data_IF_017286242542
#
_entry.id   IF_017286242542
#
_cell.length_a   1.000
_cell.length_b   1.000
_cell.length_c   1.000
_cell.angle_alpha   90.00
_cell.angle_beta   90.00
_cell.angle_gamma   90.00
#
_symmetry.space_group_name_H-M   'P 1'
#
loop_
_entity.id
_entity.type
_entity.pdbx_description
1 polymer ?
#
# COMPACT_ATOMS: atom_id res chain seq x y z
N UNK A 1 -3.79 -3.31 -17.65
CA UNK A 1 -4.43 -1.87 -17.15
C UNK A 1 -3.85 -1.38 -16.32
N UNK A 2 -3.28 0.19 -16.22
CA UNK A 2 -3.01 0.92 -15.55
C UNK A 2 -4.49 1.13 -14.92
N UNK A 3 -4.43 0.86 -13.87
CA UNK A 3 -5.81 1.42 -12.49
C UNK A 3 -6.16 2.69 -12.12
N UNK A 4 -5.20 3.80 -12.83
CA UNK A 4 -5.23 4.73 -12.72
C UNK A 4 -5.99 5.50 -13.89
N UNK A 5 -6.52 5.06 -14.36
CA UNK A 5 -7.96 5.70 -14.92
C UNK A 5 -9.44 5.53 -14.80
N UNK A 6 -9.80 4.93 -13.90
CA UNK A 6 -11.20 5.37 -13.69
C UNK A 6 -11.83 6.56 -13.47
N UNK A 7 -12.89 7.10 -14.05
CA UNK A 7 -13.32 8.06 -13.43
C UNK A 7 -14.06 8.13 -12.46
N UNK A 8 -14.18 8.90 -11.52
CA UNK A 8 -15.03 8.92 -10.08
C UNK A 8 -16.73 8.15 -10.58
N UNK A 9 -17.12 8.87 -11.60
CA UNK A 9 -18.82 7.94 -12.07
C UNK A 9 -18.73 6.75 -12.44
N UNK A 10 -17.48 6.07 -13.12
CA UNK A 10 -17.25 4.74 -13.03
C UNK A 10 -17.05 3.98 -12.13
N UNK A 11 -16.29 4.64 -11.22
CA UNK A 11 -15.86 3.95 -10.06
C UNK A 11 -16.85 3.79 -9.02
N UNK A 12 -18.03 4.65 -8.86
CA UNK A 12 -18.88 4.89 -8.39
C UNK A 12 -20.51 3.54 -8.70
N UNK A 13 -20.18 3.36 -10.16
CA UNK A 13 -20.98 2.57 -10.92
C UNK A 13 -20.37 1.03 -10.50
N UNK A 14 -19.38 0.84 -10.38
CA UNK A 14 -18.66 -0.51 -10.18
C UNK A 14 -18.87 -0.51 -8.59
N UNK A 15 -18.92 0.42 -7.68
CA UNK A 15 -19.10 -0.18 -6.12
C UNK A 15 -20.55 -0.65 -6.29
N UNK A 16 -21.38 0.34 -6.82
CA UNK A 16 -23.14 0.52 -7.04
C UNK A 16 -23.57 -1.51 -7.59
N UNK A 17 -22.75 -1.67 -8.41
CA UNK A 17 -22.87 -3.24 -8.97
C UNK A 17 -22.31 -4.15 -8.03
N UNK A 18 -21.33 -3.60 -6.99
CA UNK A 18 -20.75 -4.63 -6.44
C UNK A 18 -21.17 -5.00 -4.85
N UNK A 19 -21.79 -3.99 -4.68
CA UNK A 19 -23.18 -4.08 -3.43
C UNK A 19 -23.93 -3.89 -4.10
N UNK A 20 -24.75 -4.14 -4.83
CA UNK A 20 -26.01 -4.96 -4.89
C UNK A 20 -26.07 -6.56 -5.64
N UNK A 21 -24.56 -7.02 -5.58
CA UNK A 21 -24.34 -8.20 -6.25
C UNK A 21 -24.53 -9.19 -4.58
N UNK A 22 -24.42 -8.97 -3.50
CA UNK A 22 -24.56 -9.15 -2.16
C UNK A 22 -25.65 -8.86 -2.28
N UNK A 23 -26.61 -10.36 -1.50
CA UNK A 23 -28.35 -10.05 -1.45
C UNK A 23 -28.37 -9.98 -0.32
N UNK A 24 -27.10 -10.15 0.79
CA UNK A 24 -27.37 -10.36 2.34
C UNK A 24 -25.89 -9.68 3.03
N UNK A 25 -25.55 -9.44 4.53
CA UNK A 25 -24.42 -9.73 4.65
C UNK A 25 -23.73 -10.66 4.83
N UNK A 26 -24.29 -12.05 4.55
CA UNK A 26 -23.46 -13.55 5.28
C UNK A 26 -23.19 -13.72 3.44
N UNK A 27 -23.87 -13.19 2.55
CA UNK A 27 -23.14 -13.52 1.36
C UNK A 27 -21.79 -12.19 1.07
N UNK A 28 -22.13 -11.49 1.63
CA UNK A 28 -20.75 -10.43 1.57
C UNK A 28 -19.42 -11.35 2.56
N UNK A 29 -19.97 -11.83 3.46
CA UNK A 29 -19.04 -12.76 3.90
C UNK A 29 -18.20 -13.99 3.88
N UNK A 30 -19.09 -14.62 2.81
CA UNK A 30 -18.68 -15.57 2.17
C UNK A 30 -17.29 -14.86 1.12
N UNK A 31 -17.78 -13.81 0.01
CA UNK A 31 -17.06 -13.48 -0.42
C UNK A 31 -15.62 -12.39 0.55
N UNK A 32 -15.85 -12.33 1.44
CA UNK A 32 -14.23 -11.94 2.34
C UNK A 32 -13.78 -12.84 2.80
N UNK A 33 -14.33 -13.97 2.95
CA UNK A 33 -13.42 -15.38 3.30
C UNK A 33 -12.38 -15.65 2.02
N UNK A 34 -12.98 -15.62 0.92
CA UNK A 34 -12.39 -15.44 -0.27
C UNK A 34 -11.09 -14.95 -0.83
N UNK A 35 -11.37 -13.17 -0.32
CA UNK A 35 -10.70 -12.00 -0.43
C UNK A 35 -10.15 -12.26 0.29
N UNK A 36 -10.22 -12.31 1.47
CA UNK A 36 -8.98 -12.22 2.50
C UNK A 36 -7.73 -13.56 2.24
N UNK A 37 -8.05 -14.35 2.30
CA UNK A 37 -7.00 -15.49 1.51
C UNK A 37 -6.34 -15.17 0.30
N UNK A 38 -7.32 -14.87 -0.91
CA UNK A 38 -6.76 -13.98 -1.98
C UNK A 38 -5.59 -12.75 -1.74
N UNK A 39 -5.40 -12.01 -0.27
CA UNK A 39 -5.22 -11.12 -0.24
C UNK A 39 -3.72 -11.83 1.02
N UNK A 40 -3.58 -13.16 1.11
CA UNK A 40 -2.45 -13.52 1.93
C UNK A 40 -2.39 -13.42 3.23
N UNK A 41 -3.79 -13.91 4.02
CA UNK A 41 -4.53 -14.17 5.35
C UNK A 41 -4.77 -15.96 5.58
N UNK A 42 -4.26 -16.71 6.22
CA UNK A 42 -4.27 -17.97 6.33
C UNK A 42 -5.47 -18.14 7.67
N UNK A 43 -6.27 -19.40 7.13
CA UNK A 43 -7.19 -19.88 8.20
C UNK A 43 -8.19 -19.06 8.40
N UNK A 44 -8.43 -18.35 7.26
CA UNK A 44 -10.06 -17.18 7.37
C UNK A 44 -11.46 -18.36 7.91
N UNK A 45 -11.67 -17.83 8.77
CA UNK A 45 -13.16 -18.93 9.22
C UNK A 45 -14.25 -17.69 9.10
N UNK A 46 -15.64 -17.92 9.01
CA UNK A 46 -16.79 -16.84 9.09
C UNK A 46 -17.32 -17.74 10.65
N UNK A 47 -17.71 -17.12 11.34
CA UNK A 47 -18.30 -16.94 12.57
C UNK A 47 -19.16 -17.60 12.95
N UNK A 48 -19.93 -18.27 13.78
CA UNK A 48 -21.25 -18.43 14.06
C UNK A 48 -21.97 -17.11 14.59
N UNK A 49 -23.28 -17.14 14.03
CA UNK A 49 -24.04 -15.81 14.42
C UNK A 49 -24.48 -15.41 15.78
N UNK A 50 -24.03 -16.57 16.99
CA UNK A 50 -24.54 -15.92 18.13
C UNK A 50 -23.43 -16.11 19.34
N UNK A 51 -23.34 -14.93 19.94
CA UNK A 51 -22.78 -14.12 20.96
C UNK A 51 -21.46 -14.07 20.50
N UNK A 52 -21.10 -13.96 19.49
CA UNK A 52 -19.33 -13.86 19.06
C UNK A 52 -18.82 -12.26 19.11
N UNK A 53 -19.58 -11.48 20.11
CA UNK A 53 -19.16 -9.85 19.89
C UNK A 53 -19.31 -8.81 18.89
N UNK A 54 -19.51 -9.35 17.85
CA UNK A 54 -19.63 -8.76 16.66
C UNK A 54 -18.18 -9.15 15.63
N UNK A 55 -17.82 -10.27 15.87
CA UNK A 55 -17.04 -10.84 15.02
C UNK A 55 -17.55 -11.83 14.13
N UNK A 56 -17.24 -10.95 12.80
CA UNK A 56 -18.13 -11.68 11.55
C UNK A 56 -17.07 -12.84 11.06
N UNK A 57 -15.61 -12.61 11.14
CA UNK A 57 -14.27 -13.83 10.78
C UNK A 57 -13.51 -13.43 11.29
N UNK A 58 -12.77 -14.42 11.04
CA UNK A 58 -11.09 -14.52 12.07
C UNK A 58 -10.44 -15.31 10.60
N UNK A 59 -9.44 -14.72 10.91
CA UNK A 59 -8.34 -14.68 10.44
C UNK A 59 -7.09 -14.48 10.89
N UNK A 60 -5.66 -15.62 10.46
CA UNK A 60 -4.32 -15.48 10.42
C UNK A 60 -3.56 -14.82 9.95
N UNK A 61 -2.58 -14.33 9.95
CA UNK A 61 -1.12 -14.19 9.14
C UNK A 61 0.25 -15.21 9.85
N UNK A 62 0.62 -15.64 9.15
CA UNK A 62 2.57 -16.21 9.26
C UNK A 62 2.98 -15.33 9.36
N UNK A 63 4.35 -15.55 10.33
CA UNK A 63 5.07 -14.45 9.81
C UNK A 63 6.43 -14.83 8.71
N UNK A 64 7.91 -14.68 9.49
CA UNK A 64 9.11 -15.25 8.20
C UNK A 64 8.80 -16.75 8.18
N UNK A 65 8.69 -17.66 6.97
CA UNK A 65 9.09 -18.70 6.75
C UNK A 65 7.99 -20.03 7.31
N UNK A 66 7.00 -19.77 7.94
CA UNK A 66 6.12 -20.69 8.72
C UNK A 66 7.08 -21.73 9.51
N UNK A 67 8.09 -20.82 10.05
CA UNK A 67 9.46 -21.83 11.22
C UNK A 67 8.91 -21.69 12.51
N UNK A 68 7.48 -20.75 12.78
CA UNK A 68 7.41 -21.18 14.29
C UNK A 68 6.09 -20.06 14.29
N UNK A 69 5.45 -20.68 15.93
CA UNK A 69 4.28 -20.15 15.91
C UNK A 69 4.30 -18.10 16.41
N UNK A 70 5.44 -18.31 16.79
CA UNK A 70 5.85 -17.11 17.37
C UNK A 70 5.53 -15.45 16.38
N UNK A 71 5.62 -16.03 15.52
CA UNK A 71 5.30 -14.61 14.48
C UNK A 71 4.45 -14.80 14.39
N UNK A 72 3.13 -15.32 14.37
CA UNK A 72 1.00 -15.21 14.18
C UNK A 72 0.94 -14.02 14.24
N UNK A 73 0.19 -13.23 13.50
CA UNK A 73 -0.93 -12.49 13.73
C UNK A 73 -2.51 -12.99 13.64
N UNK A 74 -3.43 -12.61 14.71
CA UNK A 74 -4.24 -13.20 14.64
C UNK A 74 -5.38 -12.01 14.76
N UNK A 75 -6.26 -12.44 13.44
CA UNK A 75 -6.76 -11.01 12.99
C UNK A 75 -8.43 -11.22 13.36
N UNK A 76 -9.39 -10.28 13.97
CA UNK A 76 -10.72 -10.31 14.48
C UNK A 76 -11.36 -9.42 13.07
N UNK A 77 -11.94 -10.02 12.07
CA UNK A 77 -12.47 -9.19 11.57
C UNK A 77 -14.24 -8.87 11.62
N UNK A 78 -14.36 -7.63 11.24
CA UNK A 78 -16.15 -7.13 11.58
C UNK A 78 -16.15 -6.79 9.60
N UNK A 79 -17.46 -7.48 9.66
CA UNK A 79 -17.68 -6.85 8.19
C UNK A 79 -19.61 -6.59 8.33
N UNK A 80 -19.40 -5.44 7.21
CA UNK A 80 -20.92 -4.51 7.57
C UNK A 80 -21.29 -3.95 5.54
N UNK A 81 -22.27 -4.83 5.49
CA UNK A 81 -23.10 -4.64 4.13
C UNK A 81 -23.64 -3.05 4.18
N UNK A 82 -23.24 -2.35 4.59
CA UNK A 82 -23.95 -0.60 4.50
C UNK A 82 -23.98 -0.19 3.12
N UNK A 83 -25.45 0.75 3.01
CA UNK A 83 -25.51 1.31 1.83
C UNK A 83 -24.43 2.45 1.85
N UNK A 84 -24.21 3.46 0.56
CA UNK A 84 -23.25 4.32 0.60
C UNK A 84 -23.65 5.59 1.71
N UNK A 85 -25.07 6.02 1.93
CA UNK A 85 -25.34 7.12 2.82
C UNK A 85 -25.39 6.33 3.96
N UNK A 86 -24.63 5.91 4.16
CA UNK A 86 -25.12 5.08 6.16
C UNK A 86 -23.32 4.64 6.29
N UNK A 87 -22.81 5.75 6.97
CA UNK A 87 -21.07 5.51 7.57
C UNK A 87 -21.09 5.17 8.73
N UNK A 88 -20.04 4.46 8.67
CA UNK A 88 -19.73 3.71 10.04
C UNK A 88 -19.38 4.47 10.85
N UNK A 89 -20.06 4.23 12.10
CA UNK A 89 -19.63 5.47 13.26
C UNK A 89 -18.50 4.88 14.16
N UNK A 90 -18.53 5.79 15.10
CA UNK A 90 -17.21 5.24 16.12
C UNK A 90 -17.11 4.49 17.13
N UNK A 91 -18.89 4.03 17.10
CA UNK A 91 -19.51 2.89 18.16
C UNK A 91 -19.07 1.93 18.16
N UNK A 92 -19.29 1.28 16.51
CA UNK A 92 -19.09 0.38 15.78
C UNK A 92 -17.31 0.02 16.18
N UNK A 93 -16.44 0.80 15.70
CA UNK A 93 -15.03 0.66 16.53
C UNK A 93 -14.74 0.49 17.21
N UNK A 94 -15.08 1.25 18.60
CA UNK A 94 -15.38 0.55 19.41
C UNK A 94 -15.89 -0.18 20.05
N UNK A 95 -17.06 -0.95 19.98
CA UNK A 95 -17.35 -2.56 20.27
C UNK A 95 -16.33 -3.34 19.82
N UNK A 96 -16.00 -3.33 18.45
CA UNK A 96 -14.65 -4.41 17.77
C UNK A 96 -13.58 -4.38 18.73
N UNK A 97 -12.61 -2.85 19.08
CA UNK A 97 -11.76 -2.87 19.67
C UNK A 97 -12.01 -3.38 21.17
N UNK A 98 -13.43 -3.23 22.02
CA UNK A 98 -13.19 -3.76 23.01
C UNK A 98 -13.56 -5.61 22.86
N UNK A 99 -13.82 -6.19 22.04
CA UNK A 99 -13.34 -7.47 21.64
C UNK A 99 -12.44 -8.11 21.48
N UNK A 100 -11.26 -7.19 20.86
CA UNK A 100 -9.78 -7.58 20.59
C UNK A 100 -9.04 -8.05 21.80
N UNK A 101 -8.43 -9.71 21.62
CA UNK A 101 -7.99 -9.69 22.49
C UNK A 101 -6.37 -9.46 22.73
N UNK A 102 -5.57 -9.65 23.50
CA UNK A 102 -4.43 -9.09 23.45
C UNK A 102 -3.52 -9.73 22.52
N UNK A 103 -2.64 -8.81 22.00
CA UNK A 103 -1.75 -9.47 20.60
C UNK A 103 -2.52 -9.82 19.23
N UNK A 104 -3.76 -9.66 19.46
CA UNK A 104 -4.88 -9.34 18.34
C UNK A 104 -5.12 -8.10 17.83
N UNK A 105 -5.05 -8.28 15.96
CA UNK A 105 -5.29 -7.01 15.35
C UNK A 105 -6.61 -7.12 15.27
N UNK A 106 -7.59 -5.89 14.98
CA UNK A 106 -8.49 -5.70 14.13
C UNK A 106 -8.99 -5.56 12.66
N UNK A 107 -9.60 -5.73 11.78
CA UNK A 107 -9.99 -5.41 10.96
C UNK A 107 -11.04 -4.79 10.52
N UNK A 108 -12.06 -3.80 9.77
CA UNK A 108 -13.36 -3.65 9.89
C UNK A 108 -13.18 -3.30 8.08
N UNK A 109 -14.58 -4.32 7.79
CA UNK A 109 -14.74 -4.48 6.31
C UNK A 109 -15.89 -3.73 5.93
N UNK A 110 -16.49 -2.39 5.56
CA UNK A 110 -17.54 -2.37 4.67
C UNK A 110 -17.76 -1.75 3.64
N UNK A 111 -18.92 -2.07 2.86
CA UNK A 111 -19.42 -1.40 1.49
C UNK A 111 -19.60 0.02 1.66
N UNK A 112 -19.71 0.66 2.75
CA UNK A 112 -19.74 2.19 2.82
C UNK A 112 -18.47 2.54 3.21
N UNK A 113 -18.50 4.12 3.70
CA UNK A 113 -17.47 4.76 4.20
C UNK A 113 -17.15 4.75 5.87
N UNK A 114 -15.99 5.35 6.21
CA UNK A 114 -15.74 5.48 7.62
C UNK A 114 -16.26 6.99 8.16
N UNK A 115 -16.56 7.30 9.22
CA UNK A 115 -17.34 9.07 9.45
C UNK A 115 -15.40 9.30 9.94
N UNK A 116 -15.16 10.40 10.51
CA UNK A 116 -13.56 11.00 10.34
C UNK A 116 -13.00 10.86 11.78
N UNK A 117 -14.11 10.63 12.40
CA UNK A 117 -14.02 9.83 14.10
C UNK A 117 -13.58 8.53 14.32
N UNK A 118 -14.60 7.68 13.89
CA UNK A 118 -14.33 6.41 13.39
C UNK A 118 -12.75 5.81 12.75
N UNK A 119 -11.69 6.64 11.70
CA UNK A 119 -11.37 6.84 11.33
C UNK A 119 -9.74 7.08 12.90
N UNK A 120 -10.49 8.42 13.34
CA UNK A 120 -9.16 8.36 14.37
C UNK A 120 -9.28 7.17 15.47
N UNK A 121 -10.17 6.79 15.74
CA UNK A 121 -10.40 6.05 17.34
C UNK A 121 -10.03 4.18 16.06
N UNK A 122 -10.10 4.02 15.29
CA UNK A 122 -9.23 2.88 14.98
C UNK A 122 -7.62 2.83 14.97
N UNK A 123 -7.19 4.37 14.79
CA UNK A 123 -5.74 3.90 15.66
C UNK A 123 -4.92 4.76 16.49
N UNK A 124 -6.38 5.57 17.34
CA UNK A 124 -5.52 6.01 18.67
C UNK A 124 -5.06 5.13 19.70
N UNK A 125 -5.01 3.50 19.71
CA UNK A 125 -4.38 3.00 20.82
C UNK A 125 -3.56 1.54 19.58
N UNK A 126 -2.38 2.70 19.69
CA UNK A 126 -1.59 0.71 18.74
C UNK A 126 -1.23 -0.40 19.77
N UNK A 127 -1.97 -0.45 20.83
CA UNK A 127 -1.99 -1.92 21.39
C UNK A 127 -2.84 -2.48 21.08
N UNK A 128 -4.02 -2.01 20.40
CA UNK A 128 -5.13 -2.60 19.42
C UNK A 128 -5.89 -1.63 18.60
N UNK A 129 -4.80 -1.97 17.19
CA UNK A 129 -4.85 -1.53 15.76
C UNK A 129 -6.03 -2.08 15.21
N UNK A 130 -6.74 -1.27 14.65
CA UNK A 130 -7.55 -1.92 13.46
C UNK A 130 -7.40 -1.54 12.13
N UNK A 131 -7.62 -2.02 11.14
CA UNK A 131 -7.24 -1.96 9.93
C UNK A 131 -8.81 -1.59 8.81
N UNK A 132 -8.64 -0.43 8.09
CA UNK A 132 -10.29 0.07 8.22
C UNK A 132 -10.33 -0.06 6.61
N UNK A 133 -11.45 -0.94 6.18
CA UNK A 133 -10.79 -1.13 4.31
C UNK A 133 -12.71 -0.73 3.62
N UNK A 134 -12.90 0.69 3.61
CA UNK A 134 -14.27 1.26 3.02
C UNK A 134 -14.41 0.57 1.42
N UNK A 135 -15.91 1.01 0.99
CA UNK A 135 -16.17 -0.10 0.43
C UNK A 135 -15.44 0.50 -1.14
N UNK A 136 -15.02 1.74 -1.32
CA UNK A 136 -14.62 2.39 -2.65
C UNK A 136 -12.23 1.59 -2.61
N UNK A 137 -11.82 1.48 -1.05
CA UNK A 137 -10.75 0.61 -0.99
C UNK A 137 -10.80 -0.75 -1.30
N UNK A 138 -12.13 -1.44 -0.59
CA UNK A 138 -12.00 -3.00 -0.98
C UNK A 138 -12.45 -3.26 -2.65
N UNK A 139 -13.17 -2.30 -3.66
CA UNK A 139 -13.26 -2.33 -4.89
C UNK A 139 -12.05 -2.45 -5.56
N UNK A 140 -11.27 -1.08 -5.38
CA UNK A 140 -10.08 -1.03 -5.71
C UNK A 140 -9.06 -2.07 -5.91
N UNK A 141 -8.94 -2.75 -4.11
CA UNK A 141 -8.73 -3.58 -4.41
C UNK A 141 -8.70 -4.99 -5.16
N UNK A 142 -10.02 -5.28 -5.55
CA UNK A 142 -10.44 -6.37 -6.48
C UNK A 142 -10.07 -6.08 -7.37
N UNK A 143 -10.07 -4.84 -7.77
CA UNK A 143 -9.93 -4.58 -9.24
C UNK A 143 -8.23 -5.23 -9.58
N UNK A 144 -6.94 -4.62 -8.59
CA UNK A 144 -5.81 -4.57 -8.72
C UNK A 144 -5.54 -5.87 -8.23
N UNK A 145 -6.03 -7.23 -7.74
CA UNK A 145 -5.83 -8.20 -8.10
C UNK A 145 -7.04 -9.39 -8.71
N UNK A 146 -7.47 -8.73 -8.97
CA UNK A 146 -8.66 -9.47 -10.39
C UNK A 146 -9.92 -10.27 -10.07
N UNK A 147 -10.31 -9.89 -8.88
CA UNK A 147 -10.74 -10.84 -8.16
C UNK A 147 -12.63 -10.04 -8.59
N UNK A 148 -13.20 -10.97 -9.49
CA UNK A 148 -14.52 -10.76 -10.21
C UNK A 148 -14.79 -9.92 -11.28
N UNK A 149 -12.68 -9.70 -11.93
CA UNK A 149 -13.05 -8.60 -12.58
C UNK A 149 -12.38 -9.00 -14.06
N UNK A 150 -13.00 -9.06 -15.28
CA UNK A 150 -12.53 -9.74 -16.64
C UNK A 150 -12.01 -8.65 -17.13
N UNK A 151 -10.18 -9.09 -17.58
CA UNK A 151 -9.12 -7.99 -18.39
C UNK A 151 -9.12 -8.50 -19.51
N UNK A 152 -9.85 -7.72 -20.50
CA UNK A 152 -9.43 -8.21 -21.98
C UNK A 152 -7.87 -7.58 -22.37
N UNK A 153 -7.06 -8.39 -22.35
CA UNK A 153 -5.75 -7.52 -23.14
C UNK A 153 -5.70 -6.58 -24.41
N UNK A 154 -5.48 -5.64 -24.49
CA UNK A 154 -5.39 -4.76 -25.65
C UNK A 154 -3.98 -4.15 -25.75
N UNK A 155 -3.86 -4.22 -27.31
CA UNK A 155 -2.09 -3.69 -27.52
C UNK A 155 -2.30 -2.18 -27.41
N UNK A 156 -1.47 -1.62 -26.75
CA UNK A 156 -0.98 -0.05 -26.89
C UNK A 156 -0.26 0.48 -27.72
N UNK A 157 -0.52 0.32 -28.79
CA UNK A 157 1.43 0.99 -29.41
C UNK A 157 1.76 2.29 -28.79
N UNK A 158 1.26 3.26 -27.96
CA UNK A 158 1.41 4.72 -27.16
C UNK A 158 2.68 4.02 -26.19
N UNK A 159 1.86 2.98 -25.18
CA UNK A 159 3.09 2.11 -24.25
C UNK A 159 4.03 1.10 -25.27
N UNK A 160 4.00 0.84 -25.99
CA UNK A 160 4.75 0.27 -26.98
C UNK A 160 6.08 1.29 -27.38
N UNK A 161 5.57 2.62 -27.59
CA UNK A 161 6.30 3.46 -27.96
C UNK A 161 7.26 3.96 -26.98
N UNK A 162 6.89 4.29 -25.59
CA UNK A 162 7.18 4.55 -24.82
C UNK A 162 8.29 3.68 -24.38
N UNK A 163 7.69 2.09 -24.54
CA UNK A 163 9.01 1.52 -23.72
C UNK A 163 10.34 0.97 -24.71
N UNK A 164 10.00 1.00 -26.07
CA UNK A 164 11.09 1.12 -27.28
C UNK A 164 12.06 2.79 -26.87
N UNK A 165 12.03 3.28 -25.99
CA UNK A 165 12.50 4.88 -25.78
C UNK A 165 13.48 5.28 -27.33
N UNK A 166 12.39 5.19 -28.30
CA UNK A 166 13.06 5.98 -29.48
C UNK A 166 13.67 7.13 -29.23
N UNK A 167 13.13 7.86 -28.46
CA UNK A 167 14.00 9.32 -28.39
C UNK A 167 15.15 9.31 -26.99
N UNK A 168 15.58 7.88 -26.89
CA UNK A 168 16.72 7.66 -26.17
C UNK A 168 17.88 7.18 -27.02
N UNK A 169 17.81 6.13 -28.08
CA UNK A 169 18.70 6.10 -29.05
C UNK A 169 19.53 7.66 -29.77
N UNK A 170 19.39 8.17 -29.79
CA UNK A 170 19.87 9.63 -29.70
C UNK A 170 20.76 10.32 -28.97
N UNK A 171 20.61 9.72 -27.93
CA UNK A 171 21.68 10.11 -26.61
C UNK A 171 22.65 8.80 -26.33
N UNK A 172 22.65 8.03 -26.47
CA UNK A 172 23.38 6.77 -26.51
C UNK A 172 24.96 6.88 -26.97
N UNK A 173 25.48 8.15 -26.80
CA UNK A 173 27.04 7.77 -27.06
C UNK A 173 27.57 8.36 -26.48
N UNK A 174 27.80 8.06 -25.40
CA UNK A 174 29.02 8.25 -23.83
C UNK A 174 28.52 7.46 -22.72
N UNK A 175 29.39 6.61 -23.14
CA UNK A 175 30.59 5.78 -21.74
C UNK A 175 29.36 4.73 -20.59
N UNK A 176 30.00 3.66 -20.58
CA UNK A 176 29.55 2.38 -19.41
C UNK A 176 30.72 2.97 -18.30
N UNK A 177 30.16 2.73 -16.85
CA UNK A 177 30.61 2.20 -15.81
C UNK A 177 30.09 1.07 -14.65
N UNK A 178 31.26 0.05 -14.72
CA UNK A 178 30.66 -0.70 -13.41
C UNK A 178 31.55 0.00 -12.42
N UNK A 179 30.52 -0.96 -11.16
CA UNK A 179 31.49 -1.45 -9.95
C UNK A 179 30.50 -1.72 -8.60
N UNK A 180 31.39 -2.95 -8.28
CA UNK A 180 30.85 -3.86 -6.89
C UNK A 180 30.41 -2.66 -5.52
N UNK A 181 29.15 -2.72 -5.05
CA UNK A 181 29.19 -2.59 -3.44
C UNK A 181 27.95 -3.96 -2.69
N UNK A 182 28.43 -4.53 -2.18
CA UNK A 182 27.62 -5.94 -1.50
C UNK A 182 26.93 -5.75 -0.32
N UNK A 183 26.58 -4.23 -0.13
CA UNK A 183 26.02 -3.77 1.34
C UNK A 183 25.30 -2.55 0.89
N UNK A 184 24.08 -3.25 0.45
CA UNK A 184 22.88 -2.37 0.07
C UNK A 184 21.65 -2.90 0.79
N UNK A 185 20.53 -2.33 1.09
CA UNK A 185 19.32 -2.66 1.13
C UNK A 185 18.39 -2.49 0.12
N UNK A 186 17.52 -3.86 -0.02
CA UNK A 186 16.46 -3.16 -1.35
C UNK A 186 15.16 -2.87 -0.18
N UNK A 187 14.68 -1.83 -0.61
CA UNK A 187 13.34 -1.54 -0.41
C UNK A 187 12.27 -0.85 -2.04
N UNK A 188 11.29 -1.32 -1.90
CA UNK A 188 10.30 -0.94 -2.76
C UNK A 188 10.00 0.61 -2.23
N UNK A 189 9.73 1.76 -3.46
CA UNK A 189 9.62 2.91 -3.38
C UNK A 189 7.72 2.92 -4.17
N UNK A 190 6.79 2.59 -2.78
CA UNK A 190 5.29 1.98 -3.54
C UNK A 190 4.91 3.26 -3.45
N UNK A 191 3.45 2.49 -3.87
CA UNK A 191 2.51 3.40 -4.92
C UNK A 191 1.86 4.59 -3.95
N UNK A 192 1.94 4.07 -2.46
CA UNK A 192 1.42 4.91 -1.61
C UNK A 192 2.57 6.57 -1.21
N UNK A 193 3.84 5.88 -1.30
CA UNK A 193 5.04 7.21 -1.37
C UNK A 193 5.03 7.96 -2.45
N UNK A 194 4.87 6.95 -3.60
CA UNK A 194 4.73 8.32 -4.83
C UNK A 194 3.57 8.71 -5.07
N UNK A 195 2.56 8.49 -4.40
CA UNK A 195 0.96 9.61 -4.62
C UNK A 195 1.30 10.84 -3.14
N UNK A 196 2.15 10.14 -1.82
CA UNK A 196 2.28 11.67 -0.86
C UNK A 196 3.68 11.84 -1.07
N UNK A 197 4.52 12.13 -2.47
CA UNK A 197 5.31 12.98 -2.74
C UNK A 197 6.59 12.76 -2.21
N UNK A 198 6.86 11.68 -1.51
CA UNK A 198 7.59 11.08 -0.63
C UNK A 198 8.77 9.74 -1.19
N UNK A 199 9.88 9.50 -0.68
CA UNK A 199 10.73 7.98 -1.23
C UNK A 199 11.16 8.13 0.54
N UNK A 200 10.40 6.66 1.17
CA UNK A 200 10.98 6.84 2.56
C UNK A 200 12.35 5.53 2.56
N UNK A 201 13.19 6.28 3.35
CA UNK A 201 13.79 6.07 3.93
C UNK A 201 14.12 4.92 4.71
N UNK A 202 14.93 3.49 4.23
CA UNK A 202 15.13 2.50 5.55
C UNK A 202 15.50 3.11 6.85
N UNK A 203 14.93 2.56 7.72
CA UNK A 203 15.38 2.73 9.03
C UNK A 203 16.49 2.66 9.46
N UNK A 204 17.25 1.82 9.18
CA UNK A 204 18.46 1.23 9.38
C UNK A 204 19.79 2.70 9.25
N UNK A 205 19.25 2.96 7.88
CA UNK A 205 20.21 4.42 6.73
C UNK A 205 19.74 5.44 7.75
N UNK A 206 18.23 5.85 8.40
CA UNK A 206 18.11 6.87 9.02
C UNK A 206 18.41 7.43 10.16
N UNK A 207 18.88 5.86 10.63
CA UNK A 207 20.09 6.10 12.17
C UNK A 207 21.52 6.53 12.10
N UNK A 208 21.91 6.28 10.83
CA UNK A 208 23.10 6.79 10.35
C UNK A 208 23.06 8.33 10.02
N UNK A 209 21.61 8.66 9.56
CA UNK A 209 22.59 10.39 9.48
C UNK A 209 22.30 10.96 10.40
N UNK A 210 23.30 12.19 10.54
CA UNK A 210 23.14 13.47 12.07
C UNK A 210 22.07 13.74 12.04
N UNK A 211 21.23 14.36 13.41
CA UNK A 211 20.41 14.59 13.93
C UNK A 211 20.45 15.96 13.98
N UNK A 212 21.36 16.90 13.41
CA UNK A 212 21.09 18.26 13.03
C UNK A 212 21.25 18.47 11.84
N UNK A 213 20.81 17.63 10.65
CA UNK A 213 20.72 17.50 9.09
C UNK A 213 19.15 17.76 8.76
N UNK A 214 18.88 18.84 8.47
CA UNK A 214 17.36 18.52 8.08
C UNK A 214 17.35 18.43 6.39
N UNK A 215 18.76 18.30 5.49
CA UNK A 215 18.86 18.10 4.29
C UNK A 215 19.98 16.78 4.39
N UNK A 216 19.95 16.56 3.01
CA UNK A 216 20.74 15.14 2.43
C UNK A 216 20.87 15.29 0.82
N UNK A 217 22.16 14.77 1.10
CA UNK A 217 22.35 14.60 -0.79
C UNK A 217 22.41 13.32 -1.00
N UNK A 218 21.52 13.06 -2.16
CA UNK A 218 21.54 11.57 -2.63
C UNK A 218 21.66 11.15 -4.08
N UNK A 219 22.67 10.41 -4.32
CA UNK A 219 22.96 10.18 -5.60
C UNK A 219 21.68 8.99 -5.95
N UNK A 220 21.60 9.22 -7.04
CA UNK A 220 20.52 8.22 -7.80
C UNK A 220 20.97 7.93 -9.27
N UNK A 221 21.16 7.03 -9.64
CA UNK A 221 21.70 6.34 -10.90
C UNK A 221 22.91 7.12 -11.60
N UNK A 222 23.73 7.99 -10.56
CA UNK A 222 25.09 8.89 -11.17
C UNK A 222 24.41 10.05 -11.20
N UNK A 223 23.31 11.14 -10.73
CA UNK A 223 22.82 12.00 -10.45
C UNK A 223 22.81 12.41 -9.11
N UNK A 224 23.39 13.61 -8.52
CA UNK A 224 23.10 14.31 -7.04
C UNK A 224 22.16 14.91 -7.21
N UNK A 225 21.06 14.80 -5.88
CA UNK A 225 20.13 15.76 -5.86
C UNK A 225 20.02 16.05 -3.53
N UNK A 226 19.43 16.68 -3.57
CA UNK A 226 19.67 17.73 -2.49
C UNK A 226 17.79 17.90 -1.86
N UNK A 227 17.86 16.49 -0.62
CA UNK A 227 16.30 16.44 -0.24
C UNK A 227 15.85 17.11 1.35
N UNK A 228 15.16 17.58 1.82
CA UNK A 228 14.50 17.61 2.75
C UNK A 228 14.05 16.66 3.52
N UNK A 229 14.86 16.46 4.48
CA UNK A 229 14.30 14.86 5.43
C UNK A 229 13.40 14.70 5.94
N UNK A 230 12.49 14.19 5.88
CA UNK A 230 11.39 14.12 7.39
C UNK A 230 12.09 12.91 8.63
N UNK A 231 12.14 12.77 9.67
CA UNK A 231 12.53 12.34 10.63
C UNK A 231 11.80 11.41 11.56
N UNK A 232 10.47 11.85 11.57
CA UNK A 232 9.33 11.76 12.88
C UNK A 232 8.25 10.52 11.81
N UNK A 233 8.74 10.68 10.43
CA UNK A 233 8.08 9.48 9.08
C UNK A 233 8.99 8.87 8.42
N UNK A 234 9.88 8.66 8.26
CA UNK A 234 11.19 8.42 7.61
C UNK A 234 11.23 8.67 6.09
N UNK A 235 11.29 9.54 5.78
CA UNK A 235 11.12 9.57 4.28
C UNK A 235 12.15 11.49 3.88
N UNK A 236 11.89 10.90 2.65
CA UNK A 236 12.45 11.98 1.50
C UNK A 236 11.43 13.20 1.12
N UNK A 237 11.59 14.16 1.35
CA UNK A 237 10.30 15.26 0.85
C UNK A 237 11.05 16.28 -0.68
N UNK A 238 10.57 16.58 -1.22
CA UNK A 238 10.84 17.41 -2.46
C UNK A 238 11.08 16.60 -3.55
N UNK A 239 10.81 15.12 -3.62
CA UNK A 239 11.56 14.18 -4.73
C UNK A 239 10.28 14.58 -6.28
N UNK A 240 9.35 15.13 -6.06
CA UNK A 240 8.49 14.86 -7.04
C UNK A 240 9.15 14.69 -8.31
N UNK A 241 10.33 15.57 -9.15
CA UNK A 241 11.28 15.81 -10.35
C UNK A 241 12.02 14.24 -10.43
N UNK A 242 12.02 13.72 -8.78
CA UNK A 242 12.53 12.51 -9.26
C UNK A 242 11.88 11.30 -9.27
N UNK A 243 10.65 11.69 -8.94
CA UNK A 243 9.36 10.65 -9.08
C UNK A 243 9.45 10.50 -10.57
N UNK A 244 8.97 11.99 -11.52
CA UNK A 244 9.11 12.04 -12.73
C UNK A 244 10.23 11.90 -13.49
N UNK A 245 10.99 12.02 -13.00
CA UNK A 245 12.75 11.64 -13.75
C UNK A 245 12.79 10.06 -14.38
N UNK A 246 12.38 9.06 -13.21
CA UNK A 246 12.82 7.72 -12.71
C UNK A 246 11.60 6.68 -13.31
N UNK A 247 10.67 7.53 -13.64
CA UNK A 247 9.66 6.89 -13.70
C UNK A 247 8.43 6.61 -12.78
N UNK A 248 8.73 6.64 -12.06
CA UNK A 248 7.79 6.37 -10.82
C UNK A 248 6.43 7.26 -10.87
N UNK A 249 6.22 8.63 -11.29
CA UNK A 249 5.49 9.55 -11.59
C UNK A 249 5.18 9.98 -12.97
N UNK A 250 4.52 9.56 -13.61
CA UNK A 250 4.02 10.47 -15.17
C UNK A 250 3.54 11.89 -15.27
N UNK A 251 3.54 12.37 -16.01
CA UNK A 251 2.61 13.74 -15.83
C UNK A 251 1.22 13.29 -15.79
N UNK A 252 0.80 12.44 -16.02
CA UNK A 252 -0.90 11.69 -16.33
C UNK A 252 -1.03 11.68 -14.94
N UNK A 253 -0.11 11.58 -13.69
CA UNK A 253 -0.03 11.08 -12.34
C UNK A 253 -0.21 9.58 -12.34
N UNK A 254 0.07 8.92 -13.45
CA UNK A 254 0.37 7.48 -13.29
C UNK A 254 1.42 7.04 -12.41
N UNK A 255 1.13 6.10 -11.40
CA UNK A 255 1.89 5.62 -10.42
C UNK A 255 2.65 4.85 -10.90
N UNK A 256 3.94 4.27 -10.83
CA UNK A 256 4.93 3.23 -11.00
C UNK A 256 5.59 2.93 -9.48
N UNK A 257 5.72 1.50 -9.17
CA UNK A 257 6.58 1.37 -7.65
C UNK A 257 7.32 0.51 -8.61
N UNK A 258 8.57 0.92 -8.04
CA UNK A 258 9.37 0.40 -8.18
C UNK A 258 10.68 -0.13 -7.22
N UNK A 259 11.48 -1.23 -7.40
CA UNK A 259 12.61 -1.40 -6.56
C UNK A 259 13.68 -0.59 -6.55
N UNK A 260 14.35 -0.30 -4.69
CA UNK A 260 15.36 0.09 -5.13
C UNK A 260 16.36 0.36 -3.71
N UNK A 261 17.73 0.04 -4.26
CA UNK A 261 18.74 -0.76 -3.54
C UNK A 261 19.37 0.46 -2.90
N UNK A 262 19.48 0.87 -1.55
CA UNK A 262 20.05 1.91 -0.77
C UNK A 262 21.56 1.99 -0.32
N UNK A 263 22.33 2.59 -0.03
CA UNK A 263 23.46 2.70 0.59
C UNK A 263 23.50 3.89 1.04
N UNK A 264 24.34 3.79 1.99
CA UNK A 264 24.50 5.00 3.24
C UNK A 264 26.30 5.25 3.27
N UNK A 265 27.03 6.39 2.53
CA UNK A 265 27.99 6.93 2.81
C UNK A 265 28.93 7.37 3.59
N UNK A 266 29.28 6.99 4.64
CA UNK A 266 29.47 7.37 6.29
C UNK A 266 30.80 8.70 5.42
N UNK A 267 31.73 8.52 4.91
CA UNK A 267 32.53 9.41 4.74
C UNK A 267 32.41 10.61 4.21
N UNK A 268 30.94 10.95 3.08
CA UNK A 268 30.95 11.82 2.39
C UNK A 268 29.49 12.15 2.82
N UNK A 269 28.87 11.74 3.75
CA UNK A 269 27.87 11.61 4.67
C UNK A 269 26.40 12.03 3.70
N UNK A 270 26.26 11.02 2.35
CA UNK A 270 25.28 11.19 1.64
C UNK A 270 24.29 9.74 1.48
N UNK A 271 23.30 9.53 0.73
CA UNK A 271 22.69 8.31 0.56
C UNK A 271 22.99 8.24 -0.77
N UNK A 272 23.28 6.63 -1.10
CA UNK A 272 23.52 6.49 -2.58
C UNK A 272 21.76 5.72 -2.55
N UNK A 273 21.00 5.39 -3.92
CA UNK A 273 20.06 4.90 -4.23
C UNK A 273 19.75 4.96 -5.77
N UNK A 274 20.07 3.57 -5.83
CA UNK A 274 20.03 3.03 -7.61
C UNK A 274 18.26 2.91 -7.07
N UNK A 275 17.87 3.08 -8.56
CA UNK A 275 16.22 2.80 -8.93
C UNK A 275 16.36 1.56 -10.33
N UNK A 276 15.42 0.62 -10.33
CA UNK A 276 15.58 -0.02 -11.22
C UNK A 276 14.87 0.59 -12.33
N UNK A 277 15.47 0.05 -13.58
CA UNK A 277 14.64 0.82 -14.61
C UNK A 277 13.71 0.36 -14.87
#
# INVERSE_FOLDING_TARGET
MNISTLSNGELLRIQTEFYNYFETGYDFEEFLKEYLIKMGLDEVEITQRSRDGGIDLTAIRKGVGDFSEIDITNYFIQAKRYAFKRNVGVREIRELKGTLLFGYKGIFICTSNFTEDAKKEATNDISKPIVLIDGKSLVQSCIDNGIGFIFKPVFSSEKMNKLLNRDKMAKINSNPINHNDDNYIEKMITSNDIRARMISIPSSIMKLIPDSMQKIDVVINDKTYSFTINRSRNYLAGVTDVLREYNLLSMDNVITSKNARWSFDQEKNLIRLYIEN
#
